data_IF_689638737373
#
_entry.id   IF_689638737373
#
_cell.length_a   1.000
_cell.length_b   1.000
_cell.length_c   1.000
_cell.angle_alpha   90.00
_cell.angle_beta   90.00
_cell.angle_gamma   90.00
#
_symmetry.space_group_name_H-M   'P 1'
#
loop_
_entity.id
_entity.type
_entity.pdbx_description
1 polymer ?
#
# COMPACT_ATOMS: atom_id res chain seq x y z
N UNK A 1 -3.46 -6.89 -14.48
CA UNK A 1 -2.49 -5.79 -14.39
C UNK A 1 -2.95 -4.58 -14.91
N UNK A 2 -3.30 -4.65 -16.33
CA UNK A 2 -4.23 -3.66 -17.22
C UNK A 2 -5.78 -2.98 -16.62
N UNK A 3 -6.15 -4.13 -16.24
CA UNK A 3 -7.93 -3.85 -15.60
C UNK A 3 -7.56 -2.88 -14.57
N UNK A 4 -6.58 -3.76 -13.50
CA UNK A 4 -6.06 -2.27 -12.58
C UNK A 4 -5.52 -1.47 -12.05
N UNK A 5 -4.81 -1.06 -13.39
CA UNK A 5 -4.37 0.17 -13.38
C UNK A 5 -5.52 0.97 -14.22
N UNK A 6 -6.60 0.74 -15.24
CA UNK A 6 -7.22 1.48 -15.53
C UNK A 6 -8.52 1.80 -14.73
N UNK A 7 -8.99 0.99 -13.83
CA UNK A 7 -9.84 0.84 -12.62
C UNK A 7 -9.63 1.59 -11.76
N UNK A 8 -8.13 2.03 -11.38
CA UNK A 8 -7.85 2.54 -10.40
C UNK A 8 -7.25 4.12 -11.31
N UNK A 9 -6.77 4.31 -11.82
CA UNK A 9 -6.74 5.39 -12.70
C UNK A 9 -8.53 5.97 -12.88
N UNK A 10 -9.54 5.37 -13.15
CA UNK A 10 -10.67 6.18 -13.10
C UNK A 10 -10.97 6.40 -12.21
N UNK A 11 -11.25 5.83 -10.68
CA UNK A 11 -11.33 5.87 -9.62
C UNK A 11 -10.99 7.16 -8.78
N UNK A 12 -9.17 7.43 -8.97
CA UNK A 12 -8.54 8.46 -8.86
C UNK A 12 -9.35 9.56 -9.84
N UNK A 13 -9.52 9.93 -10.64
CA UNK A 13 -9.82 10.84 -11.36
C UNK A 13 -11.58 11.15 -11.28
N UNK A 14 -12.12 10.24 -11.09
CA UNK A 14 -13.72 10.42 -10.00
C UNK A 14 -13.23 11.24 -8.71
N UNK A 15 -12.18 10.84 -7.82
CA UNK A 15 -12.04 11.40 -6.74
C UNK A 15 -11.71 13.20 -7.50
N UNK A 16 -10.48 13.20 -8.27
CA UNK A 16 -9.88 14.47 -8.67
C UNK A 16 -9.60 14.70 -9.76
N UNK A 17 -10.56 15.21 -10.35
CA UNK A 17 -10.96 15.18 -12.08
C UNK A 17 -9.55 15.83 -12.75
N UNK A 18 -8.91 16.61 -12.06
CA UNK A 18 -7.45 17.08 -12.63
C UNK A 18 -6.21 16.39 -12.21
N UNK A 19 -6.77 15.39 -11.78
CA UNK A 19 -5.11 14.24 -11.12
C UNK A 19 -4.23 14.31 -12.10
N UNK A 20 -3.14 13.84 -12.06
CA UNK A 20 -1.96 13.34 -13.03
C UNK A 20 -1.95 11.87 -12.12
N UNK A 21 -2.27 10.45 -13.09
CA UNK A 21 -1.47 9.66 -12.86
C UNK A 21 -0.47 8.66 -13.94
N UNK A 22 1.21 8.45 -13.02
CA UNK A 22 1.70 7.45 -13.68
C UNK A 22 1.97 6.32 -12.98
N UNK A 23 1.68 5.42 -14.14
CA UNK A 23 1.73 3.89 -14.41
C UNK A 23 3.05 3.35 -14.85
N UNK A 24 4.21 2.93 -14.34
CA UNK A 24 5.34 2.42 -14.42
C UNK A 24 5.64 1.20 -13.87
N UNK A 25 6.49 0.70 -14.85
CA UNK A 25 6.67 -0.69 -13.53
C UNK A 25 7.68 -1.94 -14.53
N UNK A 26 7.66 -3.14 -14.05
CA UNK A 26 7.84 -4.45 -15.03
C UNK A 26 7.16 -5.45 -15.08
N UNK A 27 6.40 -5.33 -16.10
CA UNK A 27 5.72 -6.38 -17.09
C UNK A 27 5.61 -7.85 -16.33
N UNK A 28 6.79 -7.96 -16.29
CA UNK A 28 7.59 -9.69 -16.50
C UNK A 28 6.72 -10.48 -14.85
N UNK A 29 7.27 -9.02 -14.33
CA UNK A 29 7.33 -9.61 -12.43
C UNK A 29 5.81 -9.22 -11.64
N UNK A 30 5.01 -8.95 -12.54
CA UNK A 30 4.00 -8.03 -11.94
C UNK A 30 3.99 -6.74 -11.52
N UNK A 31 5.26 -6.31 -10.91
CA UNK A 31 5.13 -5.05 -10.15
C UNK A 31 4.90 -3.72 -11.25
N UNK A 32 4.00 -2.73 -10.62
CA UNK A 32 4.01 -1.78 -11.02
C UNK A 32 3.89 -0.39 -10.19
N UNK A 33 4.33 0.58 -10.10
CA UNK A 33 4.84 1.60 -9.84
C UNK A 33 3.74 3.30 -10.35
N UNK A 34 2.79 3.04 -9.07
CA UNK A 34 1.90 4.43 -9.31
C UNK A 34 2.53 5.80 -8.76
N UNK A 35 2.48 7.17 -9.17
CA UNK A 35 2.49 8.26 -8.81
C UNK A 35 1.49 9.08 -8.82
N UNK A 36 0.79 9.40 -8.15
CA UNK A 36 -0.51 10.20 -8.25
C UNK A 36 -0.20 11.46 -7.68
N UNK A 37 -0.97 12.21 -8.25
CA UNK A 37 -0.28 13.82 -7.98
C UNK A 37 -2.15 14.41 -8.09
N UNK A 38 -3.16 14.06 -7.05
CA UNK A 38 -4.11 15.11 -6.82
C UNK A 38 -4.48 16.24 -7.70
N UNK A 39 -3.84 17.28 -7.35
CA UNK A 39 -4.13 18.87 -7.65
C UNK A 39 -4.90 19.49 -7.35
N UNK A 40 -5.25 18.97 -6.11
CA UNK A 40 -6.13 19.82 -5.63
C UNK A 40 -5.50 20.54 -4.07
N UNK A 41 -5.90 21.65 -3.72
CA UNK A 41 -5.95 22.39 -2.05
C UNK A 41 -6.35 21.47 -1.14
N UNK A 42 -5.30 20.76 -0.24
CA UNK A 42 -5.56 20.36 0.77
C UNK A 42 -4.59 19.79 1.77
N UNK A 43 -4.16 19.16 2.68
CA UNK A 43 -3.23 18.57 3.50
C UNK A 43 -2.61 17.38 2.94
N UNK A 44 -1.36 17.45 2.91
CA UNK A 44 -0.66 16.78 2.09
C UNK A 44 -0.74 15.35 2.95
N UNK A 45 -1.14 14.96 4.50
CA UNK A 45 -0.72 13.98 4.86
C UNK A 45 -1.89 13.35 4.38
N UNK A 46 -3.49 14.40 4.06
CA UNK A 46 -4.70 13.81 3.74
C UNK A 46 -5.32 13.09 2.53
N UNK A 47 -4.31 13.73 1.86
CA UNK A 47 -4.03 13.43 0.26
C UNK A 47 -2.90 12.14 -0.04
N UNK A 48 -2.49 11.89 0.67
CA UNK A 48 -1.27 10.91 0.70
C UNK A 48 -2.33 9.76 1.50
N UNK A 49 -2.73 9.67 2.34
CA UNK A 49 -3.21 8.62 3.07
C UNK A 49 -5.13 8.10 2.02
N UNK A 50 -5.36 9.23 1.21
CA UNK A 50 -6.35 9.25 0.45
C UNK A 50 -6.16 8.11 -0.85
N UNK A 51 -4.90 8.66 -1.29
CA UNK A 51 -3.86 7.80 -2.76
C UNK A 51 -3.82 6.21 -2.40
N UNK A 52 -3.42 6.34 -1.02
CA UNK A 52 -3.09 4.43 -0.74
C UNK A 52 -4.26 4.05 -0.33
N UNK A 53 -5.30 4.64 -0.13
CA UNK A 53 -6.84 3.77 0.01
C UNK A 53 -7.12 3.40 -1.03
N UNK A 54 -7.30 4.34 -2.33
CA UNK A 54 -7.49 3.86 -3.39
C UNK A 54 -6.90 2.83 -4.04
N UNK A 55 -5.96 3.05 -4.01
CA UNK A 55 -4.83 1.93 -4.71
C UNK A 55 -4.82 0.96 -3.89
N UNK A 56 -4.74 0.76 -2.53
CA UNK A 56 -4.93 -0.57 -1.51
C UNK A 56 -6.26 -1.32 -1.59
N UNK A 57 -7.55 -0.72 -1.73
CA UNK A 57 -8.54 -1.23 -1.74
C UNK A 57 -8.91 -1.97 -3.12
N UNK A 58 -8.22 -1.54 -4.12
CA UNK A 58 -8.45 -2.83 -5.52
C UNK A 58 -7.61 -3.57 -5.69
N UNK A 59 -6.18 -3.72 -4.55
CA UNK A 59 -5.40 -4.88 -4.54
C UNK A 59 -6.13 -6.01 -4.00
N UNK A 60 -7.07 -6.31 -3.35
CA UNK A 60 -7.42 -7.31 -2.42
C UNK A 60 -8.52 -7.52 -3.52
N UNK A 61 -8.94 -7.25 -4.21
CA UNK A 61 -9.84 -8.35 -5.14
C UNK A 61 -8.96 -9.16 -6.26
N UNK A 62 -7.68 -8.66 -6.85
CA UNK A 62 -6.90 -8.84 -7.23
C UNK A 62 -5.50 -10.02 -6.66
N UNK A 63 -5.87 -10.20 -5.14
CA UNK A 63 -5.19 -10.88 -4.53
C UNK A 63 -3.59 -10.40 -4.72
N UNK A 64 -3.26 -8.91 -4.44
CA UNK A 64 -2.17 -7.99 -5.07
C UNK A 64 -1.33 -7.56 -3.50
N UNK A 65 -0.29 -7.00 -4.05
CA UNK A 65 0.34 -6.72 -2.75
C UNK A 65 0.43 -5.39 -2.77
N UNK A 66 0.40 -4.25 -1.28
CA UNK A 66 0.89 -3.12 -1.56
C UNK A 66 1.94 -2.78 -1.63
N UNK A 67 2.94 -3.97 -1.25
CA UNK A 67 4.58 -3.43 -1.32
C UNK A 67 4.79 -5.20 -2.24
N UNK A 68 5.13 -4.60 -3.56
CA UNK A 68 6.15 -5.68 -4.18
C UNK A 68 7.50 -5.48 -3.45
N UNK A 69 7.73 -4.84 -3.54
CA UNK A 69 9.81 -4.22 -3.60
C UNK A 69 10.30 -3.44 -2.12
N UNK A 70 9.42 -2.13 -1.40
CA UNK A 70 10.45 -1.71 -1.08
C UNK A 70 9.87 -2.04 0.77
N UNK A 71 9.07 -3.15 1.40
CA UNK A 71 8.60 -3.99 2.14
C UNK A 71 7.68 -2.27 2.72
N UNK A 72 6.82 -3.00 4.42
CA UNK A 72 6.21 -2.14 5.12
C UNK A 72 6.59 -1.43 5.59
N UNK A 73 7.95 -1.31 6.58
CA UNK A 73 8.15 -0.31 7.44
C UNK A 73 7.25 0.49 8.19
N UNK A 74 7.14 1.79 8.49
CA UNK A 74 5.80 2.49 9.32
C UNK A 74 4.87 2.97 8.31
N UNK A 75 5.26 3.32 7.07
CA UNK A 75 4.00 3.80 6.24
C UNK A 75 3.12 2.72 5.80
N UNK A 76 3.48 1.81 5.54
CA UNK A 76 2.26 0.88 5.01
C UNK A 76 2.02 -0.36 6.19
N UNK A 77 2.40 0.12 7.63
CA UNK A 77 1.95 -1.71 8.60
C UNK A 77 0.31 -0.98 8.53
N UNK A 78 -0.31 0.32 8.31
CA UNK A 78 -1.71 0.40 8.57
C UNK A 78 -2.38 -0.68 7.80
N UNK A 79 -1.92 -0.72 6.74
CA UNK A 79 -2.50 -1.35 4.99
C UNK A 79 -1.94 -2.91 5.10
N UNK A 80 -1.65 -3.30 6.15
CA UNK A 80 -0.94 -4.75 6.16
C UNK A 80 -1.95 -5.63 5.27
N UNK A 81 -3.16 -5.66 6.32
CA UNK A 81 -4.37 -6.50 5.98
C UNK A 81 -4.86 -6.62 4.76
N UNK A 82 -4.62 -5.58 3.76
CA UNK A 82 -4.75 -5.67 2.61
C UNK A 82 -4.36 -6.68 1.64
N UNK A 83 -3.32 -7.06 1.85
CA UNK A 83 -1.76 -8.43 1.40
C UNK A 83 -1.75 -9.54 1.78
N UNK A 84 -2.05 -9.50 2.95
CA UNK A 84 -1.91 -10.65 4.18
C UNK A 84 -2.97 -11.01 4.68
N UNK A 85 -3.70 -11.96 5.20
CA UNK A 85 -4.92 -12.83 6.34
C UNK A 85 -4.01 -12.28 7.89
N UNK A 86 -4.78 -12.38 8.87
CA UNK A 86 -5.07 -12.69 9.85
C UNK A 86 -3.88 -13.60 10.01
N UNK A 87 -3.72 -14.78 9.97
CA UNK A 87 -3.34 -15.92 10.34
C UNK A 87 -1.81 -15.71 9.67
N UNK A 88 -1.39 -14.92 8.81
CA UNK A 88 0.21 -14.55 8.45
C UNK A 88 0.37 -13.21 9.01
N UNK A 89 -0.23 -12.81 9.92
CA UNK A 89 -0.24 -11.64 10.65
C UNK A 89 0.12 -12.01 11.87
N UNK A 90 -0.60 -12.48 12.62
CA UNK A 90 -0.31 -13.22 13.58
C UNK A 90 1.00 -14.35 13.86
N UNK A 91 0.93 -14.97 13.17
CA UNK A 91 2.53 -15.71 12.84
C UNK A 91 3.31 -14.66 12.77
N UNK A 92 4.01 -13.53 12.29
CA UNK A 92 4.93 -12.55 12.10
C UNK A 92 5.17 -12.00 13.22
N UNK A 93 3.59 -11.32 14.12
CA UNK A 93 4.16 -11.04 15.35
C UNK A 93 4.65 -12.14 16.37
N UNK A 94 4.11 -13.47 16.02
CA UNK A 94 4.22 -14.28 17.07
C UNK A 94 6.13 -14.56 16.78
N UNK A 95 6.75 -14.81 15.44
CA UNK A 95 8.56 -14.81 15.69
C UNK A 95 8.99 -13.23 15.64
N UNK A 96 8.09 -11.94 15.28
CA UNK A 96 8.99 -10.97 15.88
C UNK A 96 9.07 -11.07 17.28
N UNK A 97 7.81 -11.11 18.70
CA UNK A 97 8.05 -11.83 20.10
C UNK A 97 9.32 -12.29 20.49
N UNK A 98 8.83 -13.73 20.03
CA UNK A 98 10.39 -14.86 19.57
C UNK A 98 11.72 -14.00 19.24
N UNK A 99 11.53 -13.60 18.61
CA UNK A 99 13.27 -13.18 18.70
C UNK A 99 13.66 -12.07 18.93
N UNK A 100 12.92 -10.66 19.88
CA UNK A 100 12.90 -9.88 20.46
C UNK A 100 12.03 -9.51 21.61
N UNK A 101 12.03 -10.02 22.22
CA UNK A 101 11.00 -10.39 23.35
C UNK A 101 10.96 -8.98 24.24
N UNK A 102 12.30 -7.87 24.11
CA UNK A 102 12.29 -6.47 24.44
C UNK A 102 11.95 -5.78 23.61
N UNK A 103 11.50 -5.91 23.05
CA UNK A 103 10.76 -4.87 21.44
C UNK A 103 12.27 -4.05 21.12
N UNK A 104 13.50 -4.30 21.09
CA UNK A 104 14.77 -3.49 20.94
C UNK A 104 14.84 -3.82 19.45
N UNK A 105 14.69 -4.61 19.04
CA UNK A 105 15.22 -4.39 17.40
C UNK A 105 14.17 -3.64 16.43
N UNK A 106 14.52 -2.18 16.36
CA UNK A 106 13.45 -1.57 15.12
C UNK A 106 11.93 -1.35 15.62
N UNK A 107 11.81 -0.45 16.90
CA UNK A 107 10.63 -1.14 17.24
C UNK A 107 9.31 0.17 16.41
N UNK A 108 7.97 -0.09 16.35
CA UNK A 108 7.24 0.62 15.65
C UNK A 108 6.94 0.14 14.14
N UNK A 109 8.05 -0.21 13.62
CA UNK A 109 7.95 -0.84 12.09
C UNK A 109 7.29 -2.23 12.06
N UNK A 110 6.59 -2.67 11.33
CA UNK A 110 5.43 -3.41 10.58
C UNK A 110 4.12 -3.64 11.99
N UNK A 111 4.76 -3.86 13.24
CA UNK A 111 3.97 -3.90 14.31
C UNK A 111 4.50 -2.91 15.26
N UNK A 112 3.79 -2.50 16.43
CA UNK A 112 4.13 -1.66 17.66
C UNK A 112 3.92 -2.52 18.84
#
# INVERSE_FOLDING_TARGET
MEEYVNDTTEAIAEKWALSNVYALGHISDGNIHFFVQPNVESDSSSLHESCDALLYEGLKHNNGSISAEHGIGIEKKQWLSQSRSETEVNLIRAMKNMLGPKNLLNPGRIFD
#
